data_IF_565013341640
#
_entry.id   IF_565013341640
#
_cell.length_a   1.000
_cell.length_b   1.000
_cell.length_c   1.000
_cell.angle_alpha   90.00
_cell.angle_beta   90.00
_cell.angle_gamma   90.00
#
_symmetry.space_group_name_H-M   'P 1'
#
loop_
_entity.id
_entity.type
_entity.pdbx_description
1 polymer ?
#
# COMPACT_ATOMS: atom_id res chain seq x y z
N UNK A 1 -0.66 -44.55 -37.39
CA UNK A 1 -1.26 -43.53 -36.26
C UNK A 1 -0.04 -42.76 -35.40
N UNK A 2 1.54 -43.73 -35.12
CA UNK A 2 2.69 -42.84 -34.58
C UNK A 2 3.18 -41.66 -35.27
N UNK A 3 3.11 -41.51 -36.80
CA UNK A 3 3.70 -40.06 -37.07
C UNK A 3 2.30 -39.10 -36.34
N UNK A 4 1.31 -39.02 -36.27
CA UNK A 4 -0.01 -38.57 -35.71
C UNK A 4 0.42 -37.85 -34.28
N UNK A 5 0.70 -39.10 -33.65
CA UNK A 5 0.94 -39.07 -32.27
C UNK A 5 2.46 -37.73 -31.89
N UNK A 6 2.98 -38.17 -32.76
CA UNK A 6 4.57 -37.12 -32.52
C UNK A 6 4.02 -35.82 -33.23
N UNK A 7 3.75 -35.75 -34.04
CA UNK A 7 3.28 -34.16 -34.35
C UNK A 7 2.33 -33.92 -33.38
N UNK A 8 1.47 -34.20 -32.75
CA UNK A 8 0.42 -33.71 -31.80
C UNK A 8 1.30 -33.23 -30.27
N UNK A 9 2.23 -34.43 -30.06
CA UNK A 9 3.69 -33.94 -28.79
C UNK A 9 4.03 -32.69 -29.29
N UNK A 10 4.84 -32.78 -30.68
CA UNK A 10 6.00 -31.36 -30.84
C UNK A 10 4.84 -30.60 -30.65
N UNK A 11 3.13 -30.30 -30.87
CA UNK A 11 2.64 -29.21 -31.02
C UNK A 11 2.47 -28.56 -29.60
N UNK A 12 2.10 -29.86 -28.63
CA UNK A 12 2.15 -29.39 -26.99
C UNK A 12 3.23 -28.64 -26.59
N UNK A 13 4.43 -29.37 -26.83
CA UNK A 13 5.60 -28.77 -26.78
C UNK A 13 5.81 -27.45 -26.98
N UNK A 14 5.62 -27.17 -28.65
CA UNK A 14 5.82 -25.71 -28.55
C UNK A 14 4.80 -24.99 -28.00
N UNK A 15 3.70 -24.79 -27.96
CA UNK A 15 2.70 -24.13 -27.20
C UNK A 15 3.04 -24.29 -25.90
N UNK A 16 3.77 -25.34 -25.18
CA UNK A 16 4.22 -24.50 -23.59
C UNK A 16 5.33 -23.73 -23.77
N UNK A 17 6.44 -23.77 -24.56
CA UNK A 17 7.78 -22.85 -24.62
C UNK A 17 7.20 -21.77 -25.22
N UNK A 18 6.22 -21.61 -26.04
CA UNK A 18 5.90 -19.83 -26.28
C UNK A 18 4.60 -19.56 -25.05
N UNK A 19 3.85 -20.13 -23.96
CA UNK A 19 3.56 -19.38 -22.86
C UNK A 19 4.26 -19.20 -22.02
N UNK A 20 5.60 -20.09 -21.97
CA UNK A 20 6.27 -19.64 -21.00
C UNK A 20 7.15 -18.45 -21.72
N UNK A 21 7.46 -17.77 -22.86
CA UNK A 21 8.02 -17.26 -23.59
C UNK A 21 7.37 -15.87 -22.98
N UNK A 22 6.23 -16.22 -23.41
CA UNK A 22 4.72 -14.71 -22.84
C UNK A 22 4.99 -14.73 -21.77
N UNK A 23 5.30 -15.23 -20.95
CA UNK A 23 5.73 -15.28 -18.96
C UNK A 23 6.49 -14.35 -18.66
N UNK A 24 6.84 -13.61 -19.44
CA UNK A 24 8.13 -12.83 -19.03
C UNK A 24 7.06 -11.54 -17.72
N UNK A 25 7.58 -12.10 -16.39
CA UNK A 25 6.87 -11.01 -15.37
C UNK A 25 7.80 -9.55 -15.32
N UNK A 26 6.40 -8.76 -15.96
CA UNK A 26 6.97 -7.35 -15.77
C UNK A 26 7.08 -7.04 -14.45
N UNK A 27 8.54 -7.22 -13.49
CA UNK A 27 8.86 -6.60 -13.21
C UNK A 27 9.65 -5.21 -13.88
N UNK A 28 8.75 -4.55 -13.94
CA UNK A 28 9.33 -3.25 -14.13
C UNK A 28 9.54 -2.23 -12.89
N UNK A 29 11.09 -2.23 -12.75
CA UNK A 29 11.70 -1.33 -11.95
C UNK A 29 11.04 0.35 -12.08
N UNK A 30 10.35 0.06 -10.62
CA UNK A 30 9.41 1.13 -9.85
C UNK A 30 10.22 2.68 -10.38
N UNK A 31 12.13 2.62 -10.62
CA UNK A 31 12.89 3.19 -10.57
C UNK A 31 13.29 3.32 -11.80
N UNK A 32 13.02 3.58 -13.18
CA UNK A 32 13.70 3.48 -14.34
C UNK A 32 15.44 4.16 -14.09
N UNK A 33 16.13 3.29 -14.82
CA UNK A 33 17.57 3.95 -14.86
C UNK A 33 17.58 4.69 -16.01
N UNK A 34 16.54 6.17 -15.88
CA UNK A 34 17.05 7.50 -16.57
C UNK A 34 17.17 8.63 -15.48
N UNK A 35 18.33 8.81 -15.39
CA UNK A 35 18.33 10.10 -15.19
C UNK A 35 17.24 11.20 -13.99
N UNK A 36 16.47 10.29 -13.21
CA UNK A 36 16.49 11.18 -12.29
C UNK A 36 17.20 11.27 -11.30
N UNK A 37 17.15 12.39 -10.60
CA UNK A 37 18.05 12.81 -10.04
C UNK A 37 18.11 12.58 -8.62
N UNK A 38 19.03 11.84 -7.70
CA UNK A 38 18.62 10.57 -6.51
C UNK A 38 18.21 11.85 -5.30
N UNK A 39 18.24 12.84 -5.99
CA UNK A 39 17.66 13.74 -4.70
C UNK A 39 16.70 14.77 -4.76
N UNK A 40 15.92 14.10 -6.17
CA UNK A 40 14.41 15.13 -6.49
C UNK A 40 13.33 14.52 -5.75
N UNK A 41 12.81 15.06 -5.04
CA UNK A 41 11.25 14.73 -4.12
C UNK A 41 10.30 14.76 -4.94
N UNK A 42 9.65 13.83 -4.82
CA UNK A 42 8.13 13.32 -5.22
C UNK A 42 6.99 12.86 -4.17
N UNK A 43 6.18 12.76 -4.89
CA UNK A 43 4.65 12.48 -3.84
C UNK A 43 4.94 11.07 -4.67
N UNK A 44 4.28 10.35 -3.95
CA UNK A 44 4.39 9.12 -4.02
C UNK A 44 2.86 8.43 -2.99
N UNK A 45 2.52 7.03 -3.89
CA UNK A 45 0.85 6.44 -2.97
C UNK A 45 1.90 5.13 -2.30
N UNK A 46 1.74 4.70 -1.16
CA UNK A 46 2.35 3.57 -0.83
C UNK A 46 1.29 2.66 -0.60
N UNK A 47 1.05 1.12 -1.13
CA UNK A 47 0.58 0.32 -0.54
C UNK A 47 1.11 -0.60 0.89
N UNK A 48 0.39 -0.49 1.40
CA UNK A 48 1.04 -0.82 3.34
C UNK A 48 0.05 -2.01 3.62
N UNK A 49 -1.10 -2.18 2.62
CA UNK A 49 -2.27 -3.30 3.16
C UNK A 49 -1.86 -4.89 3.16
N UNK A 50 -0.74 -5.32 3.32
CA UNK A 50 0.02 -6.44 3.28
C UNK A 50 0.57 -6.38 5.03
N UNK A 51 1.15 -4.99 5.12
CA UNK A 51 1.65 -4.88 7.10
C UNK A 51 0.72 -4.20 7.84
N UNK A 52 0.92 -4.79 9.18
CA UNK A 52 0.22 -4.89 10.30
C UNK A 52 0.21 -2.73 10.70
N UNK A 53 0.27 -2.48 9.49
CA UNK A 53 0.17 -0.32 9.84
C UNK A 53 -1.06 -0.07 10.55
N UNK A 54 -0.92 0.27 11.73
CA UNK A 54 -2.00 1.56 12.31
C UNK A 54 -1.25 2.74 12.31
N UNK A 55 -2.54 3.64 13.37
CA UNK A 55 -2.45 5.32 13.71
C UNK A 55 -1.28 4.91 15.09
N UNK A 56 -1.06 3.98 15.95
CA UNK A 56 -0.49 3.67 16.85
C UNK A 56 1.16 2.84 16.10
N UNK A 57 1.24 2.80 15.07
CA UNK A 57 2.51 2.30 14.90
C UNK A 57 3.56 2.57 13.42
N UNK A 58 2.53 3.50 13.16
CA UNK A 58 3.46 4.31 11.70
C UNK A 58 4.22 4.48 11.59
N UNK A 59 4.60 5.65 12.65
CA UNK A 59 5.67 6.49 13.10
C UNK A 59 6.96 5.63 12.73
N UNK A 60 6.83 4.77 13.45
CA UNK A 60 7.76 3.52 13.27
C UNK A 60 8.47 3.20 12.29
N UNK A 61 7.37 3.43 11.37
CA UNK A 61 8.27 2.57 9.74
C UNK A 61 8.98 3.52 9.27
N UNK A 62 8.77 4.89 9.63
CA UNK A 62 9.48 6.06 8.51
C UNK A 62 10.61 6.58 9.87
N UNK A 63 10.78 6.09 10.55
CA UNK A 63 11.92 6.80 11.78
C UNK A 63 13.53 6.76 11.29
N UNK A 64 13.61 5.70 10.29
CA UNK A 64 15.08 6.03 9.88
C UNK A 64 15.28 6.62 8.45
N UNK A 65 14.20 7.29 8.12
CA UNK A 65 14.03 7.76 6.15
C UNK A 65 13.79 9.42 6.57
N UNK A 66 14.01 10.25 5.57
CA UNK A 66 13.69 11.48 5.45
C UNK A 66 12.40 11.59 4.92
N UNK A 67 11.32 10.45 4.75
CA UNK A 67 10.61 10.55 4.44
C UNK A 67 8.81 11.33 4.92
N UNK A 68 8.42 12.06 4.51
CA UNK A 68 7.03 12.80 4.91
C UNK A 68 6.04 12.43 4.71
N UNK A 69 5.12 11.57 5.85
CA UNK A 69 3.81 11.75 5.57
C UNK A 69 3.00 12.12 5.15
N UNK A 70 2.09 12.59 4.34
CA UNK A 70 1.24 13.83 3.53
C UNK A 70 0.03 13.65 4.16
N UNK A 71 -0.25 12.25 4.10
CA UNK A 71 -1.66 11.56 4.44
C UNK A 71 -1.96 9.97 4.63
N UNK A 72 -2.83 9.88 4.94
CA UNK A 72 -3.13 7.74 4.67
C UNK A 72 -4.81 7.83 4.64
N UNK A 73 -4.95 6.76 3.93
CA UNK A 73 -6.38 6.02 3.74
C UNK A 73 -6.15 4.72 4.42
N UNK A 74 -7.06 5.16 5.33
CA UNK A 74 -7.38 4.38 6.61
C UNK A 74 -8.21 2.96 6.06
N UNK A 75 -7.77 1.64 6.61
CA UNK A 75 -8.73 0.26 5.94
C UNK A 75 -10.12 0.23 6.32
N UNK A 76 -10.80 0.20 5.60
CA UNK A 76 -12.03 0.33 6.03
C UNK A 76 -12.82 -1.66 5.96
N UNK A 77 -13.38 -2.12 6.84
CA UNK A 77 -13.78 -3.27 6.51
C UNK A 77 -14.66 -3.65 5.55
N UNK A 78 -14.88 -3.99 4.64
CA UNK A 78 -15.71 -4.50 3.44
C UNK A 78 -17.37 -4.60 3.80
N UNK A 79 -17.35 -5.45 4.93
CA UNK A 79 -18.77 -5.38 5.80
C UNK A 79 -19.60 -3.95 5.54
N UNK A 80 -18.82 -3.26 5.56
CA UNK A 80 -19.59 -1.41 5.64
C UNK A 80 -18.35 -0.16 5.06
N UNK A 81 -17.97 -0.81 4.04
CA UNK A 81 -17.08 -0.37 3.19
C UNK A 81 -18.10 0.49 2.17
N UNK A 82 -18.88 -0.07 1.53
CA UNK A 82 -20.17 0.81 0.95
C UNK A 82 -20.56 1.77 1.82
N UNK A 83 -21.01 1.89 3.04
CA UNK A 83 -21.10 2.87 3.88
C UNK A 83 -20.54 4.07 3.70
N UNK A 84 -18.90 3.88 3.65
CA UNK A 84 -18.13 4.71 4.58
C UNK A 84 -17.14 5.24 3.17
N UNK A 85 -17.56 4.77 1.74
CA UNK A 85 -16.79 4.91 0.92
C UNK A 85 -16.58 6.44 0.69
N UNK A 86 -17.71 7.15 0.83
CA UNK A 86 -17.84 8.76 0.21
C UNK A 86 -17.24 9.11 1.59
N UNK A 87 -16.91 8.80 2.67
CA UNK A 87 -16.98 9.75 3.86
C UNK A 87 -15.39 9.63 4.20
N UNK A 88 -15.10 8.24 4.10
CA UNK A 88 -13.52 7.94 4.47
C UNK A 88 -12.68 7.68 3.30
N UNK A 89 -11.94 8.28 1.96
CA UNK A 89 -11.07 8.16 1.66
C UNK A 89 -9.43 8.36 1.52
N UNK A 90 -9.64 9.84 2.02
CA UNK A 90 -7.92 10.16 2.30
C UNK A 90 -8.07 10.92 3.59
N UNK A 91 -7.30 10.66 4.59
CA UNK A 91 -7.02 11.85 5.34
C UNK A 91 -5.91 12.55 5.23
N UNK A 92 -5.76 13.83 4.77
CA UNK A 92 -4.98 14.79 5.22
C UNK A 92 -4.07 14.94 6.43
N UNK A 93 -2.79 15.03 6.52
CA UNK A 93 -1.92 15.53 7.39
C UNK A 93 -1.62 16.75 7.45
N UNK A 94 -1.16 17.57 8.55
CA UNK A 94 -0.41 18.98 8.39
C UNK A 94 0.87 18.06 8.82
N UNK A 95 1.25 18.42 7.87
CA UNK A 95 2.68 18.29 8.12
C UNK A 95 4.38 19.31 9.45
N UNK A 96 3.05 19.69 10.32
CA UNK A 96 3.65 20.09 11.24
C UNK A 96 3.58 19.06 12.69
N UNK A 97 2.97 18.51 12.40
CA UNK A 97 2.35 17.73 14.03
C UNK A 97 1.52 16.25 13.32
N UNK A 98 2.41 15.80 12.91
CA UNK A 98 2.25 13.78 12.70
C UNK A 98 1.31 13.39 13.86
N UNK A 99 1.47 13.76 15.18
CA UNK A 99 1.01 12.84 15.99
C UNK A 99 -0.17 13.12 16.79
N UNK A 100 -0.14 14.89 15.58
CA UNK A 100 -1.99 14.92 16.05
C UNK A 100 -2.59 14.64 15.45
N UNK A 101 -2.73 14.82 13.77
CA UNK A 101 -2.97 14.41 12.75
C UNK A 101 -3.30 12.75 12.87
N UNK A 102 -2.59 11.72 13.26
CA UNK A 102 -2.92 10.44 13.67
C UNK A 102 -4.10 10.16 15.07
N UNK A 103 -4.08 11.65 16.39
CA UNK A 103 -5.09 11.28 17.54
C UNK A 103 -6.51 11.74 16.47
N UNK A 104 -6.47 12.83 15.42
CA UNK A 104 -7.78 13.55 14.82
C UNK A 104 -8.53 12.18 13.71
N UNK A 105 -7.64 11.90 13.16
CA UNK A 105 -7.64 10.75 12.65
C UNK A 105 -8.90 9.49 13.39
N UNK A 106 -7.67 9.25 14.41
CA UNK A 106 -8.50 7.84 15.21
C UNK A 106 -9.84 8.64 15.91
N UNK A 107 -10.16 9.69 16.44
CA UNK A 107 -11.47 10.71 16.75
C UNK A 107 -12.26 10.59 16.18
N UNK A 108 -11.77 11.14 14.67
CA UNK A 108 -12.83 11.00 13.34
C UNK A 108 -13.32 9.60 13.14
N UNK A 109 -12.71 8.69 12.84
CA UNK A 109 -12.99 7.39 12.51
C UNK A 109 -13.55 6.51 13.95
N UNK A 110 -13.61 6.99 15.09
CA UNK A 110 -14.59 6.34 16.08
C UNK A 110 -15.76 6.93 16.29
N UNK A 111 -15.92 8.09 15.89
CA UNK A 111 -16.79 9.30 15.51
C UNK A 111 -17.71 8.71 14.68
N UNK A 112 -17.19 8.28 13.37
CA UNK A 112 -17.65 7.76 12.51
C UNK A 112 -18.60 6.18 12.62
N UNK A 113 -17.78 5.16 13.29
CA UNK A 113 -18.37 4.06 13.66
C UNK A 113 -19.40 3.85 14.39
N UNK A 114 -19.40 5.01 15.41
CA UNK A 114 -20.25 5.49 16.69
C UNK A 114 -21.70 5.86 15.97
N UNK A 115 -21.68 6.83 14.76
CA UNK A 115 -22.89 7.34 13.93
C UNK A 115 -23.28 6.06 13.24
N UNK A 116 -23.07 5.14 12.90
CA UNK A 116 -23.54 3.61 12.31
C UNK A 116 -24.19 2.48 13.33
N UNK A 117 -23.47 2.97 14.37
CA UNK A 117 -23.82 1.47 15.58
C UNK A 117 -22.83 0.67 15.21
N UNK A 118 -21.38 0.89 15.32
CA UNK A 118 -20.74 0.07 15.47
C UNK A 118 -19.56 -0.15 16.69
N UNK A 119 -19.88 -0.70 17.70
CA UNK A 119 -19.72 0.02 18.82
C UNK A 119 -18.21 -0.69 19.59
N UNK A 120 -18.67 -2.42 18.59
CA UNK A 120 -17.22 -3.83 18.52
C UNK A 120 -16.68 -2.80 17.72
N UNK A 121 -16.43 -2.40 16.87
CA UNK A 121 -15.28 -2.01 16.04
C UNK A 121 -14.74 -0.56 17.07
N UNK A 122 -15.12 0.13 17.33
CA UNK A 122 -14.76 1.34 18.36
C UNK A 122 -13.58 0.86 19.49
N UNK A 123 -13.94 -0.44 20.26
CA UNK A 123 -13.06 -1.12 21.13
C UNK A 123 -11.47 -1.32 20.30
N UNK A 124 -11.78 -2.20 19.13
CA UNK A 124 -10.48 -2.45 18.33
C UNK A 124 -9.71 -1.62 18.14
N UNK A 125 -10.46 -0.07 17.50
CA UNK A 125 -9.96 1.05 17.11
C UNK A 125 -8.93 1.82 18.28
N UNK A 126 -9.48 1.38 19.79
CA UNK A 126 -9.13 2.04 21.25
C UNK A 126 -7.77 1.04 21.49
N UNK A 127 -7.86 -0.32 20.93
CA UNK A 127 -6.80 -1.07 21.47
C UNK A 127 -5.69 -1.05 20.22
N UNK A 128 -6.11 -1.15 19.47
CA UNK A 128 -5.22 -1.80 17.82
C UNK A 128 -4.69 0.07 17.06
N UNK A 129 -5.51 0.73 17.61
CA UNK A 129 -5.57 1.63 16.21
C UNK A 129 -6.34 2.09 15.70
N UNK A 130 -6.53 2.53 14.19
CA UNK A 130 -6.45 2.85 13.20
C UNK A 130 -6.00 2.19 11.85
N UNK A 131 -6.38 0.86 11.55
CA UNK A 131 -5.77 0.32 10.58
C UNK A 131 -5.51 1.25 9.34
N UNK A 132 -4.46 0.97 8.18
CA UNK A 132 -4.13 1.61 7.49
C UNK A 132 -3.72 0.51 6.12
N UNK A 133 -4.80 1.44 5.43
CA UNK A 133 -4.27 0.67 3.73
C UNK A 133 -3.31 1.28 2.72
N UNK A 134 -3.40 2.70 2.79
CA UNK A 134 -1.86 3.19 2.01
C UNK A 134 -1.79 4.35 2.76
N UNK A 135 -0.80 4.90 2.21
CA UNK A 135 -0.09 6.15 3.11
C UNK A 135 0.71 7.29 1.91
N UNK A 136 0.39 8.58 1.50
CA UNK A 136 0.33 9.36 0.75
C UNK A 136 1.88 10.10 1.29
N UNK A 137 2.81 10.07 0.77
CA UNK A 137 4.47 10.05 1.40
C UNK A 137 5.30 11.11 -0.15
N UNK A 138 5.44 12.42 1.11
CA UNK A 138 6.72 13.00 0.26
C UNK A 138 8.08 12.65 0.01
N UNK A 139 8.62 12.10 -0.78
CA UNK A 139 10.50 11.35 -0.54
C UNK A 139 10.87 11.68 -1.61
N UNK A 140 12.24 11.40 -1.57
CA UNK A 140 13.47 11.23 -2.01
C UNK A 140 13.88 9.94 -3.10
N UNK A 141 13.94 9.80 -3.99
CA UNK A 141 14.48 8.43 -4.89
C UNK A 141 14.87 7.48 -3.38
N UNK A 142 15.98 7.81 -3.25
CA UNK A 142 17.11 7.16 -2.35
C UNK A 142 15.99 6.69 -0.80
N UNK A 143 15.82 7.68 0.03
CA UNK A 143 14.85 7.74 1.11
C UNK A 143 13.37 6.61 0.63
N UNK A 144 13.04 6.50 -0.41
CA UNK A 144 12.03 5.26 -0.59
C UNK A 144 12.17 4.45 -0.99
N UNK A 145 13.51 4.06 -1.46
CA UNK A 145 14.63 3.13 -2.01
C UNK A 145 15.08 2.41 -0.64
N UNK A 146 15.08 3.26 0.36
CA UNK A 146 15.66 2.56 2.07
C UNK A 146 14.26 2.24 2.51
N UNK A 147 13.33 2.54 2.23
CA UNK A 147 12.16 2.50 3.22
C UNK A 147 11.68 1.16 2.70
N UNK A 148 11.40 0.72 1.50
CA UNK A 148 11.01 -0.30 0.77
C UNK A 148 12.21 -1.19 1.20
N UNK A 149 13.02 -1.13 1.03
CA UNK A 149 14.40 -2.39 1.35
C UNK A 149 13.81 -2.44 2.93
N UNK A 150 14.13 -1.63 3.82
CA UNK A 150 13.76 -2.06 5.44
C UNK A 150 12.10 -2.91 5.42
N UNK A 151 11.46 -2.03 4.40
CA UNK A 151 9.65 -3.00 4.05
C UNK A 151 9.38 -3.46 3.03
N UNK A 152 10.05 -4.56 3.29
CA UNK A 152 9.89 -5.56 1.74
C UNK A 152 8.27 -5.39 0.92
N UNK A 153 7.48 -5.28 1.93
CA UNK A 153 5.89 -5.68 1.85
C UNK A 153 5.21 -4.64 1.61
N UNK A 154 5.49 -3.40 1.78
CA UNK A 154 5.38 -2.20 1.11
C UNK A 154 5.38 -2.00 -0.06
N UNK A 155 4.37 -1.30 -1.22
CA UNK A 155 4.88 -1.15 -2.44
C UNK A 155 4.03 0.20 -3.02
N UNK A 156 5.38 1.04 -3.86
CA UNK A 156 4.49 1.67 -4.84
C UNK A 156 3.52 1.82 -5.63
N UNK A 157 1.95 2.27 -5.42
CA UNK A 157 0.88 2.08 -6.76
C UNK A 157 0.67 3.72 -7.38
#
# INVERSE_FOLDING_TARGET
>A
MKKKLFILLLLILIMNVLIFYNKKENDELVFADKDIQEHEYAIYNLNVDDLNITSKNVSQYFQETEVKILGIYPKINKLYQNKFSNKIGYYSFNKAIVNQNLTELETMFKKLLKDYGLNNEIEKVEINGVGISKIRVYASNNDLKKLLNNNPKMQIE
#
